data_IF_976375770786
#
_entry.id   IF_976375770786
#
_cell.length_a   1.000
_cell.length_b   1.000
_cell.length_c   1.000
_cell.angle_alpha   90.00
_cell.angle_beta   90.00
_cell.angle_gamma   90.00
#
_symmetry.space_group_name_H-M   'P 1'
#
loop_
_entity.id
_entity.type
_entity.pdbx_description
1 polymer ?
#
# COMPACT_ATOMS: atom_id res chain seq x y z
N UNK A 1 3.25 -22.62 3.44
CA UNK A 1 2.87 -21.37 3.55
C UNK A 1 3.64 -20.49 3.49
N UNK A 2 4.84 -20.25 4.11
CA UNK A 2 5.86 -19.18 4.27
C UNK A 2 5.93 -18.45 3.13
N UNK A 3 6.26 -18.69 1.84
CA UNK A 3 6.40 -17.34 0.66
C UNK A 3 5.11 -16.52 0.47
N UNK A 4 3.80 -16.89 1.04
CA UNK A 4 3.14 -15.74 0.76
C UNK A 4 3.15 -14.88 1.78
N UNK A 5 3.10 -15.29 3.25
CA UNK A 5 3.06 -14.36 3.80
C UNK A 5 4.73 -13.30 3.91
N UNK A 6 4.99 -13.57 4.08
CA UNK A 6 6.28 -12.65 3.43
C UNK A 6 6.13 -12.05 1.89
N UNK A 7 5.72 -12.19 1.26
CA UNK A 7 5.51 -11.41 0.50
C UNK A 7 4.38 -10.58 0.29
N UNK A 8 3.25 -10.82 1.35
CA UNK A 8 2.30 -10.00 1.19
C UNK A 8 2.67 -8.90 2.08
N UNK A 9 3.69 -9.08 3.54
CA UNK A 9 4.64 -8.43 4.23
C UNK A 9 5.36 -7.45 3.78
N UNK A 10 5.96 -7.91 2.51
CA UNK A 10 6.99 -7.05 1.70
C UNK A 10 6.46 -6.18 0.86
N UNK A 11 4.95 -6.54 0.26
CA UNK A 11 4.17 -5.68 -0.77
C UNK A 11 3.36 -4.26 0.06
N UNK A 12 3.03 -5.58 1.19
CA UNK A 12 2.47 -4.35 2.47
C UNK A 12 3.26 -2.84 2.99
N UNK A 13 4.63 -3.19 2.97
CA UNK A 13 6.03 -2.24 3.61
C UNK A 13 6.08 -1.59 1.91
N UNK A 14 6.43 -2.05 0.88
CA UNK A 14 6.84 -1.05 -0.01
C UNK A 14 5.83 -0.24 -0.69
N UNK A 15 4.52 -0.79 -0.49
CA UNK A 15 3.34 0.37 -1.29
C UNK A 15 3.25 1.36 -0.77
N UNK A 16 3.26 1.44 0.57
CA UNK A 16 2.60 2.85 1.35
C UNK A 16 4.08 3.88 1.12
N UNK A 17 5.52 3.06 1.27
CA UNK A 17 6.62 3.76 1.38
C UNK A 17 6.95 4.55 -0.24
N UNK A 18 6.55 4.13 -1.34
CA UNK A 18 6.32 4.44 -2.46
C UNK A 18 5.38 5.60 -3.11
N UNK A 19 4.34 5.09 -2.40
CA UNK A 19 2.78 6.27 -2.09
C UNK A 19 3.39 7.91 -1.17
N UNK A 20 4.41 7.59 -0.38
CA UNK A 20 4.90 8.50 0.17
C UNK A 20 6.09 9.16 -0.43
N UNK A 21 6.86 8.77 -1.52
CA UNK A 21 8.08 9.40 -1.98
C UNK A 21 7.14 10.18 -3.12
N UNK A 22 6.11 9.81 -3.82
CA UNK A 22 5.36 10.28 -5.28
C UNK A 22 4.76 11.35 -4.48
N UNK A 23 4.27 11.03 -3.35
CA UNK A 23 3.65 12.27 -2.64
C UNK A 23 4.32 13.51 -2.56
N UNK A 24 5.43 13.18 -1.84
CA UNK A 24 6.28 14.27 -1.55
C UNK A 24 6.88 14.79 -3.11
N UNK A 25 7.13 13.78 -4.58
CA UNK A 25 7.72 14.45 -5.13
C UNK A 25 6.56 15.32 -5.83
N UNK A 26 5.01 15.29 -5.80
CA UNK A 26 3.54 15.44 -6.23
C UNK A 26 3.86 17.60 -5.57
N UNK A 27 3.94 17.17 -4.31
CA UNK A 27 3.92 18.37 -3.30
C UNK A 27 5.38 19.21 -3.96
N UNK A 28 6.72 18.66 -4.02
CA UNK A 28 7.52 19.49 -4.35
C UNK A 28 7.40 20.46 -5.94
N UNK A 29 6.55 19.59 -6.72
CA UNK A 29 6.79 19.94 -7.96
C UNK A 29 5.31 21.09 -8.29
N UNK A 30 4.60 21.35 -6.83
CA UNK A 30 4.03 22.18 -6.96
C UNK A 30 4.18 23.17 -5.94
N UNK A 31 5.43 23.20 -5.59
CA UNK A 31 5.66 24.19 -4.31
C UNK A 31 5.79 24.75 -3.33
N UNK A 32 4.69 23.63 -2.74
CA UNK A 32 4.15 23.58 -1.81
C UNK A 32 4.96 23.38 -0.33
N UNK A 33 5.09 24.39 0.71
CA UNK A 33 5.91 23.80 1.85
C UNK A 33 5.79 22.77 2.30
N UNK A 34 6.99 21.92 1.97
CA UNK A 34 6.85 20.28 2.63
C UNK A 34 7.47 20.43 3.67
N UNK A 35 6.02 20.32 4.39
CA UNK A 35 6.14 20.28 6.02
C UNK A 35 5.96 18.52 6.72
N UNK A 36 7.39 18.17 7.12
CA UNK A 36 7.13 16.72 7.49
C UNK A 36 5.91 16.01 8.52
N UNK A 37 5.24 16.74 9.50
CA UNK A 37 4.39 16.63 9.94
C UNK A 37 2.78 16.48 8.73
N UNK A 38 2.26 17.31 8.01
CA UNK A 38 1.92 17.36 7.05
C UNK A 38 1.61 15.72 6.25
N UNK A 39 2.90 14.89 6.27
CA UNK A 39 2.80 13.65 5.58
C UNK A 39 2.84 12.41 6.31
N UNK A 40 2.22 13.09 7.58
CA UNK A 40 2.11 11.77 8.92
C UNK A 40 0.51 11.38 8.47
N UNK A 41 -0.36 11.98 8.28
CA UNK A 41 -1.72 11.54 8.01
C UNK A 41 -2.13 10.93 7.20
N UNK A 42 -1.10 11.21 5.88
CA UNK A 42 -1.10 10.14 4.07
C UNK A 42 -0.53 9.34 4.65
N UNK A 43 0.62 9.03 5.30
CA UNK A 43 1.32 7.81 5.42
C UNK A 43 0.45 6.82 6.06
N UNK A 44 -0.13 6.97 7.00
CA UNK A 44 -1.13 6.57 8.10
C UNK A 44 -2.31 6.12 7.11
N UNK A 45 -2.82 7.12 6.90
CA UNK A 45 -3.58 6.95 5.93
C UNK A 45 -3.97 5.94 5.06
N UNK A 46 -2.42 5.88 3.77
CA UNK A 46 -1.66 5.01 2.63
C UNK A 46 -2.20 3.67 3.74
N UNK A 47 -0.98 3.62 4.81
CA UNK A 47 -0.91 2.20 5.26
C UNK A 47 -1.89 1.59 6.19
N UNK A 48 -3.38 2.23 6.26
CA UNK A 48 -4.76 1.95 6.76
C UNK A 48 -5.43 1.37 5.68
N UNK A 49 -5.05 2.18 4.37
CA UNK A 49 -6.00 1.65 3.56
C UNK A 49 -5.31 0.17 2.75
N UNK A 50 -3.88 0.34 2.68
CA UNK A 50 -2.75 -0.74 2.52
C UNK A 50 -3.69 -1.94 3.36
N UNK A 51 -3.73 -1.61 4.23
CA UNK A 51 -3.92 -2.94 5.55
C UNK A 51 -5.54 -3.48 4.99
N UNK A 52 -6.19 -2.62 5.03
CA UNK A 52 -7.67 -2.60 5.29
C UNK A 52 -8.17 -3.28 3.54
N UNK A 53 -7.77 -2.81 2.67
CA UNK A 53 -7.42 -3.88 1.13
C UNK A 53 -7.17 -4.43 0.85
N UNK A 54 -5.78 -4.95 1.10
CA UNK A 54 -5.19 -6.23 1.22
C UNK A 54 -5.69 -7.70 1.68
N UNK A 55 -6.10 -7.47 2.33
CA UNK A 55 -6.56 -9.00 3.18
C UNK A 55 -7.99 -9.32 2.19
N UNK A 56 -9.17 -8.55 1.64
CA UNK A 56 -9.91 -8.24 1.26
C UNK A 56 -9.84 -8.53 -0.67
N UNK A 57 -8.64 -8.04 -0.95
CA UNK A 57 -8.66 -8.32 -2.31
C UNK A 57 -7.56 -9.76 -2.44
N UNK A 58 -6.98 -10.24 -1.08
CA UNK A 58 -5.64 -11.46 -1.11
C UNK A 58 -6.68 -12.38 -1.45
N UNK A 59 -8.10 -12.34 -0.43
CA UNK A 59 -9.21 -13.10 -0.19
C UNK A 59 -9.83 -13.76 -1.54
N UNK A 60 -10.56 -12.10 -2.92
CA UNK A 60 -10.72 -12.04 -3.88
C UNK A 60 -9.96 -12.68 -5.05
N UNK A 61 -8.79 -12.63 -4.45
CA UNK A 61 -7.32 -13.20 -5.47
C UNK A 61 -7.56 -15.27 -5.58
N UNK A 62 -7.98 -15.30 -4.34
CA UNK A 62 -7.55 -16.50 -3.84
C UNK A 62 -8.65 -17.04 -4.53
N UNK A 63 -9.65 -16.91 -4.23
CA UNK A 63 -11.33 -17.44 -4.79
C UNK A 63 -11.34 -17.71 -6.04
N UNK A 64 -10.99 -16.49 -6.90
CA UNK A 64 -10.70 -16.50 -8.52
C UNK A 64 -9.68 -17.57 -8.84
N UNK A 65 -8.54 -17.74 -7.85
CA UNK A 65 -7.33 -18.58 -8.51
C UNK A 65 -8.13 -19.80 -8.54
N UNK A 66 -8.94 -19.96 -7.42
CA UNK A 66 -9.60 -21.18 -7.06
C UNK A 66 -10.85 -21.87 -7.99
N UNK A 67 -11.95 -20.99 -8.59
CA UNK A 67 -12.31 -20.86 -10.06
C UNK A 67 -11.82 -21.24 -10.86
N UNK A 68 -10.94 -20.89 -11.38
CA UNK A 68 -10.18 -20.95 -12.55
C UNK A 68 -9.13 -22.07 -13.04
N UNK A 69 -9.19 -23.15 -12.11
CA UNK A 69 -8.72 -24.11 -11.35
C UNK A 69 -9.81 -25.69 -11.31
N UNK A 70 -10.80 -25.06 -11.72
CA UNK A 70 -12.47 -26.31 -11.55
C UNK A 70 -12.81 -26.14 -13.19
#
# INVERSE_FOLDING_TARGET
>A
MGNLIKSILYWGLIFPVGFVIIRILIDYMFGREVTLISYIPVYLGSLIAGLVFVGPLMYLVSRLRKRKRN
#
